data_IF_246559013168
#
_entry.id   IF_246559013168
#
_cell.length_a   1.000
_cell.length_b   1.000
_cell.length_c   1.000
_cell.angle_alpha   90.00
_cell.angle_beta   90.00
_cell.angle_gamma   90.00
#
_symmetry.space_group_name_H-M   'P 1'
#
loop_
_entity.id
_entity.type
_entity.pdbx_description
1 polymer ?
#
# COMPACT_ATOMS: atom_id res chain seq x y z
N UNK A 1 6.56 15.96 3.44
CA UNK A 1 6.99 16.80 3.90
C UNK A 1 8.28 17.06 3.62
N UNK A 2 9.10 16.14 4.67
CA UNK A 2 10.47 15.95 5.22
C UNK A 2 11.20 15.74 3.44
N UNK A 3 10.90 14.64 2.84
CA UNK A 3 11.03 14.19 1.50
C UNK A 3 11.60 15.40 0.96
N UNK A 4 10.70 16.64 0.76
CA UNK A 4 10.81 17.99 -0.30
C UNK A 4 11.58 18.57 0.20
N UNK A 5 12.00 18.38 1.37
CA UNK A 5 13.32 19.67 2.30
C UNK A 5 14.61 18.63 2.21
N UNK A 6 14.85 17.32 2.00
CA UNK A 6 15.77 16.78 1.42
C UNK A 6 16.03 16.94 0.17
N UNK A 7 14.66 17.00 -0.88
CA UNK A 7 15.25 17.19 -2.44
C UNK A 7 15.74 18.96 -2.20
N UNK A 8 14.88 19.73 -1.70
CA UNK A 8 15.22 21.06 -1.48
C UNK A 8 16.97 21.37 -1.52
N UNK A 9 17.33 20.32 -0.40
CA UNK A 9 18.86 20.70 0.45
C UNK A 9 19.71 19.99 -0.81
N UNK A 10 19.31 19.13 -1.92
CA UNK A 10 20.20 18.18 -3.01
C UNK A 10 19.79 19.13 -3.91
N UNK A 11 19.18 19.74 -4.13
CA UNK A 11 19.27 21.11 -5.60
C UNK A 11 19.59 22.02 -4.86
N UNK A 12 19.92 22.38 -3.55
CA UNK A 12 20.65 23.65 -3.11
C UNK A 12 22.36 23.76 -3.05
N UNK A 13 22.69 21.91 -2.80
CA UNK A 13 24.02 21.66 -2.44
C UNK A 13 24.46 21.63 -4.32
N UNK A 14 23.62 21.16 -5.30
CA UNK A 14 24.00 20.74 -6.66
C UNK A 14 24.52 22.62 -6.68
N UNK A 15 23.67 23.34 -7.02
CA UNK A 15 23.69 24.77 -7.33
C UNK A 15 24.79 25.67 -6.80
N UNK A 16 25.22 25.58 -4.99
CA UNK A 16 26.57 25.81 -4.76
C UNK A 16 27.42 25.46 -5.21
N UNK A 17 27.71 23.91 -5.66
CA UNK A 17 28.68 23.18 -5.74
C UNK A 17 29.51 23.94 -7.46
N UNK A 18 28.05 23.99 -8.25
CA UNK A 18 28.61 24.60 -9.64
C UNK A 18 28.59 25.90 -9.74
N UNK A 19 28.35 26.71 -8.78
CA UNK A 19 28.56 27.81 -8.49
C UNK A 19 30.47 28.17 -8.39
N UNK A 20 31.02 27.47 -7.34
CA UNK A 20 31.86 27.37 -7.18
C UNK A 20 32.83 26.99 -7.92
N UNK A 21 32.48 25.97 -8.61
CA UNK A 21 33.02 25.38 -10.16
C UNK A 21 33.71 26.36 -10.88
N UNK A 22 32.77 26.94 -11.16
CA UNK A 22 32.39 28.02 -12.04
C UNK A 22 32.87 29.44 -11.57
N UNK A 23 33.31 29.90 -10.16
CA UNK A 23 34.00 30.98 -9.81
C UNK A 23 35.83 30.45 -10.06
N UNK A 24 36.01 28.67 -9.79
CA UNK A 24 37.52 28.50 -9.66
C UNK A 24 38.17 28.42 -11.15
N UNK A 25 37.41 28.45 -12.41
CA UNK A 25 37.79 28.13 -13.50
C UNK A 25 37.61 30.12 -14.24
N UNK A 26 37.65 31.17 -13.41
CA UNK A 26 37.87 32.53 -13.96
C UNK A 26 39.17 32.81 -14.02
N UNK A 27 39.79 32.21 -13.36
CA UNK A 27 41.59 32.54 -14.14
C UNK A 27 41.83 31.85 -15.53
N UNK A 28 41.31 30.98 -15.51
CA UNK A 28 41.48 30.30 -16.80
C UNK A 28 40.81 30.82 -18.42
N UNK A 29 40.47 32.20 -18.27
CA UNK A 29 39.71 32.74 -19.14
C UNK A 29 38.36 32.45 -19.15
N UNK A 30 37.42 33.57 -19.76
CA UNK A 30 36.47 33.86 -19.94
C UNK A 30 35.78 33.22 -21.06
N UNK A 31 36.03 32.66 -21.88
CA UNK A 31 35.44 31.30 -22.76
C UNK A 31 35.78 30.05 -22.34
N UNK A 32 36.48 30.05 -21.34
CA UNK A 32 36.58 28.54 -20.61
C UNK A 32 35.48 28.44 -19.77
N UNK A 33 35.20 28.98 -18.90
CA UNK A 33 34.09 29.48 -17.94
C UNK A 33 32.55 29.30 -18.80
N UNK A 34 32.48 29.95 -19.93
CA UNK A 34 31.52 29.80 -20.59
C UNK A 34 30.62 28.29 -20.83
N UNK A 35 31.63 28.20 -21.75
CA UNK A 35 31.84 26.30 -22.44
C UNK A 35 31.78 25.56 -21.18
N UNK A 36 32.28 25.90 -20.18
CA UNK A 36 31.78 24.68 -19.18
C UNK A 36 31.21 25.06 -18.36
N UNK A 37 30.66 26.29 -18.05
CA UNK A 37 29.74 26.71 -17.23
C UNK A 37 28.52 26.32 -17.97
N UNK A 38 28.23 26.59 -19.22
CA UNK A 38 26.85 25.81 -20.11
C UNK A 38 26.78 24.29 -20.12
N UNK A 39 28.06 23.50 -19.84
CA UNK A 39 28.10 21.94 -19.98
C UNK A 39 27.71 21.56 -18.81
N UNK A 40 28.30 22.14 -17.55
CA UNK A 40 28.09 22.02 -16.30
C UNK A 40 26.18 22.38 -16.29
N UNK A 41 25.76 23.21 -16.71
CA UNK A 41 24.38 23.61 -16.47
C UNK A 41 23.62 22.47 -17.15
N UNK A 42 24.20 22.02 -18.18
CA UNK A 42 23.58 20.88 -19.09
C UNK A 42 23.64 19.12 -18.14
N UNK A 43 24.64 19.33 -17.71
CA UNK A 43 24.72 17.80 -16.92
C UNK A 43 24.21 17.70 -15.64
N UNK A 44 23.83 19.05 -15.04
CA UNK A 44 22.72 19.35 -13.85
C UNK A 44 21.47 19.31 -14.06
N UNK A 45 20.97 19.71 -15.30
CA UNK A 45 19.69 19.74 -16.04
C UNK A 45 19.38 17.97 -16.34
N UNK A 46 19.91 17.56 -16.97
CA UNK A 46 19.83 16.16 -16.80
C UNK A 46 19.12 15.24 -15.98
N UNK A 47 20.33 15.56 -14.75
CA UNK A 47 20.53 14.95 -13.68
C UNK A 47 19.20 14.74 -13.12
N UNK A 48 18.86 16.50 -13.38
CA UNK A 48 17.67 16.59 -11.86
C UNK A 48 16.54 15.94 -12.99
N UNK A 49 16.17 16.22 -14.41
CA UNK A 49 15.68 15.90 -15.18
C UNK A 49 15.15 14.03 -15.32
N UNK A 50 16.40 13.32 -14.98
CA UNK A 50 16.32 11.82 -14.90
C UNK A 50 16.01 11.50 -13.41
N UNK A 51 16.56 12.57 -12.86
CA UNK A 51 15.58 11.85 -10.95
C UNK A 51 14.38 12.22 -10.77
N UNK A 52 14.27 13.57 -10.83
CA UNK A 52 12.36 13.69 -11.11
C UNK A 52 11.84 12.21 -12.13
N UNK A 53 12.05 12.11 -12.97
CA UNK A 53 11.42 10.88 -13.88
C UNK A 53 11.40 9.41 -13.29
N UNK A 54 12.84 9.45 -13.08
CA UNK A 54 12.90 7.79 -11.97
C UNK A 54 11.68 7.76 -10.65
N UNK A 55 11.71 8.89 -10.01
CA UNK A 55 10.81 9.57 -8.80
C UNK A 55 9.48 9.07 -9.71
N UNK A 56 9.11 9.76 -10.31
CA UNK A 56 7.69 10.05 -11.18
C UNK A 56 7.43 8.54 -11.48
N UNK A 57 8.13 8.00 -12.10
CA UNK A 57 7.97 6.30 -12.60
C UNK A 57 8.27 5.58 -11.82
N UNK A 58 9.06 5.41 -10.43
CA UNK A 58 8.64 4.44 -9.48
C UNK A 58 7.29 4.79 -8.39
N UNK A 59 6.68 6.18 -8.14
CA UNK A 59 6.05 6.42 -7.16
C UNK A 59 4.45 5.91 -8.58
N UNK A 60 4.34 6.24 -9.80
CA UNK A 60 3.38 5.89 -10.63
C UNK A 60 3.03 4.35 -10.45
N UNK A 61 4.35 3.46 -10.93
CA UNK A 61 4.50 2.03 -10.31
C UNK A 61 3.80 1.59 -8.88
N UNK A 62 4.19 2.16 -7.86
CA UNK A 62 3.34 1.91 -6.56
C UNK A 62 1.78 2.03 -6.49
N UNK A 63 1.65 3.16 -7.28
CA UNK A 63 -0.01 3.56 -7.28
C UNK A 63 -0.68 2.32 -7.69
N UNK A 64 0.10 1.84 -8.99
CA UNK A 64 -0.67 1.11 -9.85
C UNK A 64 -0.29 -1.13 -8.58
N UNK A 65 0.34 -0.69 -7.96
CA UNK A 65 0.57 -2.03 -7.67
C UNK A 65 -0.48 -1.67 -6.30
N UNK A 66 -0.65 -0.60 -5.41
CA UNK A 66 -1.76 -0.49 -4.58
C UNK A 66 -3.11 -0.85 -5.09
N UNK A 67 -3.26 -1.00 -6.19
CA UNK A 67 -4.26 -0.48 -7.36
C UNK A 67 -4.99 -1.93 -7.50
N UNK A 68 -3.63 -2.79 -7.90
CA UNK A 68 -3.98 -3.92 -8.09
C UNK A 68 -3.91 -4.87 -7.07
N UNK A 69 -3.71 -4.66 -5.95
CA UNK A 69 -3.56 -4.87 -4.58
C UNK A 69 -5.08 -4.69 -4.33
N UNK A 70 -5.51 -3.70 -4.05
CA UNK A 70 -6.82 -3.19 -3.89
C UNK A 70 -8.10 -4.05 -4.14
N UNK A 71 -7.68 -4.36 -5.76
CA UNK A 71 -8.54 -5.12 -6.82
C UNK A 71 -8.41 -6.44 -6.13
N UNK A 72 -7.46 -6.88 -5.67
CA UNK A 72 -7.17 -8.33 -5.18
C UNK A 72 -8.11 -8.58 -4.44
N UNK A 73 -7.94 -7.58 -3.11
CA UNK A 73 -8.40 -8.00 -2.09
C UNK A 73 -10.14 -7.44 -2.11
N UNK A 74 -10.38 -6.66 -2.98
CA UNK A 74 -11.90 -6.68 -2.97
C UNK A 74 -12.60 -7.81 -3.82
N UNK A 75 -11.75 -8.38 -4.73
CA UNK A 75 -12.79 -9.72 -4.88
C UNK A 75 -12.45 -10.61 -3.87
N UNK A 76 -11.86 -11.03 -3.04
CA UNK A 76 -11.34 -11.86 -1.81
C UNK A 76 -12.36 -11.73 -1.01
N UNK A 77 -12.76 -10.25 -0.41
CA UNK A 77 -14.17 -9.84 -0.29
C UNK A 77 -15.26 -10.69 -0.51
N UNK A 78 -15.80 -10.12 -1.68
CA UNK A 78 -17.26 -10.50 -2.59
C UNK A 78 -17.08 -12.22 -2.05
N UNK A 79 -15.60 -13.11 -2.47
CA UNK A 79 -16.10 -14.67 -2.51
C UNK A 79 -16.42 -14.74 -0.81
N UNK A 80 -15.43 -13.64 -0.21
CA UNK A 80 -15.87 -13.96 1.25
C UNK A 80 -17.73 -14.10 1.94
N UNK A 81 -17.85 -13.58 0.91
CA UNK A 81 -19.38 -12.42 1.40
C UNK A 81 -20.03 -13.63 0.82
N UNK A 82 -20.20 -14.37 -0.04
CA UNK A 82 -20.38 -15.31 -0.83
C UNK A 82 -20.32 -16.57 0.24
N UNK A 83 -19.23 -16.55 0.58
CA UNK A 83 -19.11 -18.16 1.61
C UNK A 83 -19.41 -17.69 3.02
N UNK A 84 -20.20 -16.74 3.15
CA UNK A 84 -20.24 -16.41 4.82
C UNK A 84 -22.14 -17.15 5.08
N UNK A 85 -21.47 -17.86 6.24
CA UNK A 85 -23.30 -18.83 6.46
C UNK A 85 -23.04 -20.45 5.88
N UNK A 86 -22.03 -20.50 4.58
CA UNK A 86 -22.15 -21.61 4.14
C UNK A 86 -21.25 -22.77 4.97
N UNK A 87 -21.04 -22.72 6.22
CA UNK A 87 -20.31 -23.89 7.32
C UNK A 87 -18.87 -23.65 6.22
N UNK A 88 -18.40 -23.18 5.05
CA UNK A 88 -17.57 -23.53 4.99
C UNK A 88 -15.99 -21.77 5.07
N UNK A 89 -15.22 -22.27 5.82
CA UNK A 89 -14.06 -21.28 5.93
C UNK A 89 -14.10 -20.17 5.01
N UNK A 90 -13.74 -19.22 5.65
CA UNK A 90 -13.90 -18.04 4.62
C UNK A 90 -11.81 -17.75 4.03
N UNK A 91 -11.86 -17.65 3.18
CA UNK A 91 -10.17 -17.29 2.22
C UNK A 91 -9.87 -16.12 3.35
N UNK A 92 -8.12 -16.96 3.27
CA UNK A 92 -7.78 -15.89 4.18
C UNK A 92 -6.26 -15.26 2.84
N UNK A 93 -6.60 -15.07 2.02
CA UNK A 93 -6.38 -14.15 0.69
C UNK A 93 -5.38 -13.52 1.18
N UNK A 94 -6.36 -12.42 1.86
CA UNK A 94 -6.21 -11.00 2.72
C UNK A 94 -4.34 -11.26 3.85
N UNK A 95 -4.46 -12.58 4.11
CA UNK A 95 -3.17 -12.83 4.91
C UNK A 95 -2.14 -12.89 4.23
N UNK A 96 -2.03 -13.22 3.13
CA UNK A 96 -1.05 -13.26 2.03
C UNK A 96 -0.37 -11.85 1.40
N UNK A 97 -1.60 -11.68 0.40
CA UNK A 97 -1.73 -10.64 -0.01
C UNK A 97 -1.62 -8.81 0.72
N UNK A 98 -2.57 -8.92 1.51
CA UNK A 98 -3.18 -7.75 2.47
C UNK A 98 -2.38 -7.08 3.33
N UNK A 99 -3.04 -6.47 4.35
CA UNK A 99 -2.56 -5.42 4.96
C UNK A 99 -1.29 -5.60 5.69
N UNK A 100 -0.65 -6.63 5.40
CA UNK A 100 0.92 -6.95 5.96
C UNK A 100 1.68 -6.92 5.19
N UNK A 101 1.92 -7.16 3.61
CA UNK A 101 2.34 -6.86 2.54
C UNK A 101 2.70 -5.21 2.55
N UNK A 102 4.17 -4.86 2.28
CA UNK A 102 4.66 -4.16 1.87
C UNK A 102 4.26 -3.31 0.96
N UNK A 103 3.30 -3.42 0.40
CA UNK A 103 2.50 -3.32 -1.34
C UNK A 103 1.02 -2.32 -0.58
N UNK A 104 0.84 -3.21 0.86
CA UNK A 104 -0.75 -2.56 1.49
C UNK A 104 -0.34 -0.81 1.64
N UNK A 105 1.35 -0.51 2.12
CA UNK A 105 1.67 0.59 1.97
C UNK A 105 1.25 2.00 0.95
N UNK A 106 1.34 1.24 -0.31
CA UNK A 106 0.85 2.12 -1.50
C UNK A 106 -1.02 1.86 -1.27
N UNK A 107 -1.84 1.43 -0.88
CA UNK A 107 -3.49 1.53 -0.45
C UNK A 107 -3.73 2.46 -0.03
N UNK A 108 -4.53 3.25 -0.88
CA UNK A 108 -4.70 4.83 0.67
C UNK A 108 -5.69 4.42 1.89
N UNK A 109 -5.36 5.59 2.53
CA UNK A 109 -5.48 5.18 3.92
C UNK A 109 -7.14 4.46 4.93
N UNK A 110 -8.06 5.23 3.84
CA UNK A 110 -8.95 4.87 4.39
C UNK A 110 -9.34 3.64 4.01
N UNK A 111 -9.24 3.03 2.97
CA UNK A 111 -9.14 1.73 2.84
C UNK A 111 -8.21 0.67 3.61
N UNK A 112 -7.01 1.17 3.31
CA UNK A 112 -6.51 0.39 3.96
C UNK A 112 -7.22 -0.14 5.55
N UNK A 113 -7.36 1.42 5.90
CA UNK A 113 -8.06 1.27 7.82
C UNK A 113 -9.49 -0.30 7.64
N UNK A 114 -10.23 0.13 6.33
CA UNK A 114 -11.55 -0.73 6.64
C UNK A 114 -10.73 -1.91 6.56
N UNK A 115 -9.80 -2.30 5.98
CA UNK A 115 -9.60 -3.89 5.50
C UNK A 115 -8.59 -4.45 6.70
N UNK A 116 -8.24 -3.64 7.58
CA UNK A 116 -7.60 -3.82 9.02
C UNK A 116 -8.48 -3.85 9.90
N UNK A 117 -9.09 -3.44 9.98
CA UNK A 117 -11.14 -4.02 10.76
C UNK A 117 -11.73 -5.33 10.41
N UNK A 118 -11.89 -5.56 8.82
CA UNK A 118 -12.01 -6.53 8.39
C UNK A 118 -11.73 -7.98 9.09
N UNK A 119 -10.48 -7.86 8.97
CA UNK A 119 -9.00 -8.85 8.87
C UNK A 119 -9.14 -9.66 10.43
N UNK A 120 -9.17 -9.23 11.61
CA UNK A 120 -9.30 -9.86 13.25
C UNK A 120 -10.78 -10.77 12.91
N UNK A 121 -11.69 -10.05 12.90
CA UNK A 121 -13.38 -10.60 12.42
C UNK A 121 -13.44 -12.18 11.68
N UNK A 122 -12.75 -12.15 10.29
CA UNK A 122 -12.76 -13.10 9.68
C UNK A 122 -11.71 -14.05 10.24
N UNK A 123 -10.74 -13.40 11.16
CA UNK A 123 -9.79 -14.38 11.93
C UNK A 123 -10.27 -15.75 12.74
N UNK A 124 -11.06 -14.82 13.77
CA UNK A 124 -11.93 -15.25 14.81
C UNK A 124 -13.07 -15.91 14.38
N UNK A 125 -14.28 -15.73 13.07
CA UNK A 125 -15.05 -16.34 12.56
C UNK A 125 -14.72 -17.93 12.31
N UNK A 126 -13.51 -17.76 11.37
CA UNK A 126 -12.26 -19.18 10.95
C UNK A 126 -12.39 -19.98 12.10
N UNK A 127 -11.40 -19.67 12.99
CA UNK A 127 -11.51 -20.14 14.36
C UNK A 127 -12.37 -20.91 15.07
N UNK A 128 -13.60 -20.19 15.27
CA UNK A 128 -14.90 -20.74 15.65
C UNK A 128 -15.27 -21.86 15.07
N UNK A 129 -15.73 -21.27 13.40
CA UNK A 129 -16.13 -22.37 12.58
C UNK A 129 -15.19 -24.23 12.62
N UNK A 130 -14.07 -23.67 12.67
CA UNK A 130 -12.97 -24.84 12.92
C UNK A 130 -13.43 -25.61 14.62
N UNK A 131 -13.56 -24.83 15.55
CA UNK A 131 -14.15 -25.55 16.62
C UNK A 131 -15.50 -26.10 16.43
N UNK A 132 -16.30 -25.57 15.79
CA UNK A 132 -17.67 -26.47 15.57
C UNK A 132 -17.48 -27.88 14.89
N UNK A 133 -16.28 -27.99 13.93
CA UNK A 133 -16.14 -28.50 12.64
C UNK A 133 -15.68 -29.87 13.74
N UNK A 134 -14.85 -29.36 14.69
CA UNK A 134 -13.86 -30.66 15.42
C UNK A 134 -15.03 -31.18 16.68
N UNK A 135 -16.11 -30.48 16.97
CA UNK A 135 -17.16 -30.87 17.28
C UNK A 135 -17.57 -31.71 16.88
N UNK A 136 -18.35 -31.84 15.55
CA UNK A 136 -19.20 -32.71 14.88
C UNK A 136 -18.70 -34.11 14.86
N UNK A 137 -17.00 -33.64 14.30
CA UNK A 137 -16.05 -34.52 14.42
C UNK A 137 -16.13 -35.73 15.44
N UNK A 138 -16.22 -35.09 16.51
CA UNK A 138 -15.77 -35.92 17.68
C UNK A 138 -17.23 -36.46 18.31
N UNK A 139 -18.64 -36.44 17.72
CA UNK A 139 -19.63 -36.59 18.36
C UNK A 139 -20.42 -35.56 19.61
N UNK A 140 -19.38 -34.36 19.60
CA UNK A 140 -19.90 -33.64 21.17
C UNK A 140 -20.52 -32.71 20.13
N UNK A 141 -21.68 -31.93 20.75
CA UNK A 141 -22.31 -30.60 20.38
C UNK A 141 -21.57 -30.06 20.49
N UNK A 142 -21.49 -28.44 19.56
CA UNK A 142 -20.61 -27.39 19.67
C UNK A 142 -21.25 -26.53 20.81
N UNK A 143 -20.84 -25.61 21.94
CA UNK A 143 -21.42 -24.64 22.53
C UNK A 143 -22.04 -23.61 22.03
N UNK A 144 -23.51 -23.73 22.58
CA UNK A 144 -24.29 -22.81 22.20
C UNK A 144 -23.96 -21.15 22.24
N UNK A 145 -22.70 -20.96 22.55
CA UNK A 145 -22.28 -19.93 23.10
C UNK A 145 -21.52 -19.76 21.38
N UNK A 146 -20.84 -20.42 21.29
CA UNK A 146 -19.87 -20.43 19.74
C UNK A 146 -20.80 -20.27 18.40
N UNK A 147 -22.15 -20.77 18.92
CA UNK A 147 -23.21 -20.69 17.35
C UNK A 147 -23.66 -19.36 17.72
N UNK A 148 -24.30 -18.80 18.69
CA UNK A 148 -24.61 -17.47 18.85
C UNK A 148 -23.26 -16.13 18.59
N UNK A 149 -22.05 -16.66 18.84
CA UNK A 149 -20.87 -15.73 18.81
C UNK A 149 -20.50 -16.20 17.03
N UNK A 150 -20.68 -16.98 16.80
CA UNK A 150 -20.47 -17.00 15.03
C UNK A 150 -21.80 -16.04 14.20
N UNK A 151 -23.03 -16.58 14.58
CA UNK A 151 -23.79 -15.44 14.01
C UNK A 151 -23.54 -14.09 14.19
N UNK A 152 -23.15 -13.57 15.28
CA UNK A 152 -22.57 -12.14 15.28
C UNK A 152 -21.77 -11.51 14.71
N UNK A 153 -20.40 -12.38 14.85
CA UNK A 153 -19.27 -12.49 13.40
C UNK A 153 -19.86 -12.29 12.46
N UNK A 154 -20.11 -13.27 12.02
CA UNK A 154 -21.39 -13.34 10.36
C UNK A 154 -21.47 -11.46 10.31
N UNK A 155 -22.56 -11.62 10.94
CA UNK A 155 -23.68 -10.32 10.69
C UNK A 155 -21.97 -9.11 11.03
N UNK A 156 -21.12 -9.01 11.51
CA UNK A 156 -20.42 -8.20 11.51
C UNK A 156 -19.52 -7.90 10.49
N UNK A 157 -18.83 -9.09 9.71
CA UNK A 157 -18.06 -9.56 8.33
C UNK A 157 -19.43 -9.03 7.87
N UNK A 158 -20.30 -9.37 7.71
CA UNK A 158 -21.17 -8.48 6.34
C UNK A 158 -21.13 -7.44 6.36
N UNK A 159 -21.46 -6.74 7.31
CA UNK A 159 -21.84 -5.33 7.58
C UNK A 159 -20.31 -4.48 6.91
N UNK A 160 -18.94 -5.18 7.35
CA UNK A 160 -18.21 -4.44 6.84
C UNK A 160 -17.26 -4.70 5.56
N UNK A 161 -17.82 -5.77 5.02
CA UNK A 161 -17.90 -5.85 3.84
C UNK A 161 -18.56 -4.98 3.03
N UNK A 162 -20.06 -4.73 3.16
CA UNK A 162 -20.88 -4.04 2.40
C UNK A 162 -20.64 -2.44 2.63
N UNK A 163 -19.91 -2.25 3.67
CA UNK A 163 -19.42 -0.75 4.09
C UNK A 163 -18.04 -0.25 3.16
N UNK A 164 -17.52 -1.37 3.20
CA UNK A 164 -16.06 -1.48 1.97
C UNK A 164 -16.42 -1.40 0.76
N UNK A 165 -17.10 -2.29 0.27
CA UNK A 165 -17.67 -2.25 -1.38
C UNK A 165 -18.14 -1.42 -1.80
N UNK A 166 -18.84 -0.96 -0.65
CA UNK A 166 -19.96 0.60 -1.06
C UNK A 166 -18.90 1.70 -1.27
N UNK A 167 -17.78 1.81 -0.24
CA UNK A 167 -16.81 2.57 -0.50
C UNK A 167 -16.29 2.79 -2.28
N UNK A 168 -15.81 1.30 -2.50
CA UNK A 168 -15.24 1.44 -4.01
C UNK A 168 -16.06 1.58 -4.79
N UNK A 169 -17.75 1.61 -4.84
CA UNK A 169 -18.50 2.05 -5.90
C UNK A 169 -18.61 3.06 -5.97
N UNK A 170 -18.52 4.21 -5.14
CA UNK A 170 -18.70 5.67 -4.68
C UNK A 170 -17.38 6.79 -5.38
#
# INVERSE_FOLDING_TARGET
>A
MEESRLWLLVFSLVIITGAILMVSLVPLGIDTVVINGVRLLSIFLGMLGGTALGEYLKIRKNEKTGEVLLSDLTEELRVNRELLGKGIPLRKGFWILGVRSGRAEYIPEAERRKLWRIYPVITHYNDDLAAVHRAELTGSPASPEVESEMKRLAADIEHKIDDFLESQDS
#
